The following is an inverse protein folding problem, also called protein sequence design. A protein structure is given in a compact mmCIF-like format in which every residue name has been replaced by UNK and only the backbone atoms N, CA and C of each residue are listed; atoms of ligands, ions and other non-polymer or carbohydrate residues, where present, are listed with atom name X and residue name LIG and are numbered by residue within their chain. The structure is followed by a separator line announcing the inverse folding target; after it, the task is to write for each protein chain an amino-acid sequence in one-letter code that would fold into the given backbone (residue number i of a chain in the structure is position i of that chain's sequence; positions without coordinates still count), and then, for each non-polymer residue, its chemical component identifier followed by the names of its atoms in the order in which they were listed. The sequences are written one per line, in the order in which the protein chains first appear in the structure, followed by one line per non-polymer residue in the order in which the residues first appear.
data_IF_455955389910
#
_entry.id   IF_455955389910
#
_cell.length_a   1.000
_cell.length_b   1.000
_cell.length_c   1.000
_cell.angle_alpha   90.00
_cell.angle_beta   90.00
_cell.angle_gamma   90.00
#
_symmetry.space_group_name_H-M   'P 1'
#
loop_
_entity.id
_entity.type
_entity.pdbx_description
1 polymer ?
#
# COMPACT_ATOMS: atom_id res chain seq x y z
N UNK A 1 5.26 -15.94 -24.60
CA UNK A 1 5.61 -15.39 -26.00
C UNK A 1 6.37 -14.10 -25.82
N UNK A 2 7.59 -13.60 -25.95
CA UNK A 2 8.19 -12.55 -25.58
C UNK A 2 7.64 -11.21 -26.56
N UNK A 3 6.81 -10.65 -26.28
CA UNK A 3 6.32 -9.39 -26.76
C UNK A 3 7.13 -8.80 -27.38
N UNK A 4 7.63 -8.38 -28.94
CA UNK A 4 8.68 -7.73 -29.41
C UNK A 4 7.38 -6.22 -29.44
N UNK A 5 8.05 -5.32 -28.12
CA UNK A 5 7.57 -4.14 -28.01
C UNK A 5 8.11 -2.80 -28.88
N UNK A 6 9.15 -3.31 -29.97
CA UNK A 6 9.74 -2.21 -31.07
C UNK A 6 10.71 -1.60 -29.47
N UNK A 7 11.05 -1.95 -28.43
CA UNK A 7 11.72 -1.03 -27.32
C UNK A 7 13.39 -0.97 -27.82
N UNK A 8 13.68 0.08 -27.78
CA UNK A 8 15.46 -0.37 -27.60
C UNK A 8 16.26 -0.78 -26.67
N UNK A 9 17.38 -1.36 -26.76
CA UNK A 9 17.98 -1.43 -25.05
C UNK A 9 17.92 -0.80 -23.95
N UNK A 10 18.42 0.57 -23.91
CA UNK A 10 17.99 1.74 -23.03
C UNK A 10 16.51 1.86 -22.91
N UNK A 11 15.87 1.48 -23.42
CA UNK A 11 13.95 1.64 -23.07
C UNK A 11 13.89 0.08 -21.97
N UNK A 12 14.28 -0.38 -22.51
CA UNK A 12 14.03 -2.45 -22.31
C UNK A 12 15.05 -2.19 -20.36
N UNK A 13 16.09 -1.53 -20.79
CA UNK A 13 16.77 -1.54 -19.09
C UNK A 13 15.88 -0.29 -18.15
N UNK A 14 15.51 0.45 -18.90
CA UNK A 14 14.61 1.49 -18.17
C UNK A 14 13.32 0.74 -17.37
N UNK A 15 13.22 0.12 -18.00
CA UNK A 15 11.69 -0.77 -17.84
C UNK A 15 11.85 -1.78 -16.63
N UNK A 16 12.77 -2.75 -16.60
CA UNK A 16 14.01 -3.61 -15.76
C UNK A 16 14.52 -2.94 -14.53
N UNK A 17 14.74 -1.41 -14.56
CA UNK A 17 15.72 -0.66 -13.64
C UNK A 17 14.28 -0.05 -12.67
N UNK A 18 12.93 0.45 -13.31
CA UNK A 18 11.67 0.72 -13.03
C UNK A 18 10.86 -0.08 -11.87
N UNK A 19 10.58 -1.43 -12.75
CA UNK A 19 10.05 -2.59 -11.70
C UNK A 19 10.82 -2.85 -10.37
N UNK A 20 12.04 -2.23 -10.17
CA UNK A 20 12.75 -2.82 -8.76
C UNK A 20 12.38 -1.68 -7.74
N UNK A 21 12.23 -0.41 -7.72
CA UNK A 21 11.85 0.56 -6.72
C UNK A 21 10.98 2.03 -7.40
N UNK A 22 9.96 1.37 -8.51
CA UNK A 22 9.29 2.00 -8.71
C UNK A 22 9.77 3.50 -9.11
N UNK A 23 11.09 4.20 -8.94
CA UNK A 23 11.82 5.12 -8.75
C UNK A 23 12.08 6.05 -10.32
N UNK A 24 11.24 6.43 -11.28
CA UNK A 24 11.40 6.85 -12.62
C UNK A 24 12.79 7.35 -12.94
N UNK A 25 13.41 8.63 -11.97
CA UNK A 25 14.18 9.10 -12.16
C UNK A 25 15.44 8.15 -11.60
N UNK A 26 15.75 7.76 -11.14
CA UNK A 26 16.85 6.26 -10.92
C UNK A 26 16.75 5.43 -11.68
N UNK A 27 15.83 5.05 -12.52
CA UNK A 27 15.90 4.00 -13.33
C UNK A 27 16.24 4.60 -14.99
N UNK A 28 16.31 6.20 -14.68
CA UNK A 28 16.78 6.59 -16.08
C UNK A 28 18.40 6.74 -16.00
N UNK A 29 18.97 7.38 -14.77
CA UNK A 29 20.20 7.14 -14.82
C UNK A 29 21.01 5.61 -14.63
N UNK A 30 20.09 4.97 -13.91
CA UNK A 30 20.68 3.19 -14.09
C UNK A 30 20.58 2.86 -15.55
N UNK A 31 19.40 3.29 -16.51
CA UNK A 31 19.12 2.92 -17.78
C UNK A 31 20.46 3.53 -19.20
N UNK A 32 21.03 4.59 -18.51
CA UNK A 32 22.29 4.75 -19.11
C UNK A 32 21.89 6.00 -19.67
N UNK A 33 20.54 6.95 -19.90
CA UNK A 33 20.70 7.54 -20.44
C UNK A 33 21.49 9.39 -20.19
N UNK A 34 21.69 9.45 -19.17
CA UNK A 34 22.44 10.62 -18.46
C UNK A 34 23.45 10.12 -17.03
N UNK A 35 24.37 10.78 -17.06
CA UNK A 35 25.08 10.75 -15.83
C UNK A 35 24.38 11.32 -15.01
N UNK A 36 25.09 10.69 -13.29
CA UNK A 36 23.89 11.11 -12.69
C UNK A 36 24.88 12.13 -11.74
N UNK A 37 23.74 13.47 -12.35
CA UNK A 37 23.73 14.74 -11.95
C UNK A 37 22.72 15.77 -12.39
N UNK A 38 22.47 15.24 -13.78
CA UNK A 38 21.53 15.94 -14.32
C UNK A 38 20.23 15.46 -13.98
N UNK A 39 19.90 15.90 -12.65
CA UNK A 39 18.26 15.24 -12.10
C UNK A 39 17.10 15.65 -12.98
N UNK A 40 16.95 17.28 -13.11
CA UNK A 40 15.82 17.86 -13.22
C UNK A 40 15.46 17.07 -15.19
N UNK A 41 16.29 16.99 -15.93
CA UNK A 41 16.46 16.54 -17.35
C UNK A 41 16.02 14.94 -17.28
N UNK A 42 16.77 14.11 -16.35
CA UNK A 42 16.34 13.10 -16.39
C UNK A 42 14.58 12.84 -15.49
N UNK A 43 14.39 13.22 -14.22
CA UNK A 43 12.85 13.40 -14.31
C UNK A 43 12.18 13.91 -15.34
N UNK A 44 12.34 14.46 -15.72
CA UNK A 44 11.05 15.43 -17.01
C UNK A 44 11.46 14.45 -17.95
N UNK A 45 12.32 13.39 -18.46
CA UNK A 45 12.40 12.36 -19.53
C UNK A 45 12.14 11.02 -18.58
N UNK A 46 12.63 11.05 -17.97
CA UNK A 46 11.70 9.80 -17.61
C UNK A 46 10.14 9.77 -17.29
N UNK A 47 9.35 10.52 -17.10
CA UNK A 47 7.98 10.55 -16.62
C UNK A 47 7.20 10.21 -18.34
N UNK A 48 8.31 11.25 -19.10
CA UNK A 48 7.79 11.44 -20.16
C UNK A 48 7.77 9.67 -21.28
N UNK A 49 8.99 8.98 -20.34
CA UNK A 49 9.10 7.42 -20.95
C UNK A 49 7.91 7.10 -20.46
N UNK A 50 7.39 6.78 -19.44
CA UNK A 50 6.40 6.38 -18.71
C UNK A 50 5.02 6.77 -19.16
N UNK A 51 4.86 7.90 -20.25
CA UNK A 51 4.16 7.53 -21.30
C UNK A 51 3.77 6.83 -22.33
N UNK A 52 4.88 6.41 -22.93
CA UNK A 52 4.98 5.70 -24.03
C UNK A 52 3.74 4.13 -23.65
N UNK A 53 3.62 4.50 -24.85
CA UNK A 53 2.54 2.77 -25.11
C UNK A 53 2.94 1.55 -24.82
N UNK A 54 3.97 1.54 -25.52
CA UNK A 54 4.77 -0.05 -25.34
C UNK A 54 5.80 0.28 -24.30
N UNK A 55 6.23 1.21 -23.44
CA UNK A 55 7.25 0.77 -22.53
C UNK A 55 6.23 0.73 -21.33
N UNK A 56 4.89 1.33 -21.18
CA UNK A 56 3.80 1.01 -20.26
C UNK A 56 3.64 -0.46 -20.48
N UNK A 57 3.21 -1.36 -21.53
CA UNK A 57 2.93 -2.57 -21.71
C UNK A 57 4.10 -3.59 -21.63
N UNK A 58 5.39 -3.18 -21.94
CA UNK A 58 6.62 -3.78 -21.46
C UNK A 58 6.56 -3.89 -19.77
N UNK A 59 6.45 -2.89 -18.94
CA UNK A 59 6.87 -2.80 -17.70
C UNK A 59 5.18 -3.39 -16.96
N UNK A 60 3.83 -3.36 -17.24
CA UNK A 60 2.85 -4.36 -17.14
C UNK A 60 3.36 -5.66 -17.20
N UNK A 61 3.69 -6.38 -18.32
CA UNK A 61 4.14 -7.61 -18.49
C UNK A 61 5.17 -8.09 -17.07
N UNK A 62 6.42 -7.16 -17.08
CA UNK A 62 7.34 -7.60 -15.78
C UNK A 62 6.81 -7.11 -14.20
N UNK A 63 5.58 -6.55 -14.42
CA UNK A 63 4.66 -6.62 -13.21
C UNK A 63 4.36 -8.21 -13.20
N UNK A 64 3.45 -8.48 -14.27
CA UNK A 64 2.89 -9.85 -14.14
C UNK A 64 3.83 -10.90 -14.48
N UNK A 65 4.72 -11.12 -14.47
CA UNK A 65 5.80 -11.84 -14.34
C UNK A 65 6.48 -11.91 -12.74
N UNK A 66 6.90 -10.90 -12.34
CA UNK A 66 7.06 -10.94 -10.51
C UNK A 66 5.79 -11.75 -9.73
N UNK A 67 4.38 -10.90 -9.85
CA UNK A 67 2.95 -11.58 -9.38
C UNK A 67 3.32 -13.35 -9.72
N UNK A 68 3.20 -13.35 -10.57
CA UNK A 68 3.34 -14.99 -10.79
C UNK A 68 4.57 -15.36 -9.79
N UNK A 69 5.58 -14.81 -9.73
CA UNK A 69 7.10 -15.27 -9.35
C UNK A 69 6.69 -15.26 -7.58
N UNK A 70 6.05 -14.04 -7.50
CA UNK A 70 6.09 -14.20 -5.84
C UNK A 70 4.80 -14.67 -5.08
N UNK A 71 3.82 -14.86 -6.51
CA UNK A 71 2.32 -15.69 -6.00
C UNK A 71 1.44 -13.96 -5.24
N UNK A 72 2.26 -12.94 -5.47
CA UNK A 72 1.01 -12.27 -4.54
C UNK A 72 0.77 -10.72 -6.29
N UNK A 73 -0.36 -10.77 -5.67
CA UNK A 73 -0.96 -10.19 -6.93
C UNK A 73 -1.50 -8.55 -6.73
N UNK A 74 -2.36 -7.83 -7.34
CA UNK A 74 -2.50 -7.01 -6.97
C UNK A 74 -3.89 -6.87 -5.85
N UNK A 75 -4.88 -8.24 -6.22
CA UNK A 75 -5.89 -8.43 -5.56
C UNK A 75 -5.76 -8.91 -4.28
N UNK A 76 -4.53 -9.51 -4.02
CA UNK A 76 -4.07 -9.83 -2.58
C UNK A 76 -3.16 -8.97 -2.36
N UNK A 77 -3.30 -7.59 -2.68
CA UNK A 77 -2.53 -6.67 -1.89
C UNK A 77 -3.37 -5.78 -1.03
N UNK A 78 -4.75 -6.04 -2.20
CA UNK A 78 -6.16 -5.05 -1.37
C UNK A 78 -6.79 -5.82 -0.50
N UNK A 79 -6.58 -7.18 -0.80
CA UNK A 79 -7.65 -7.94 1.01
C UNK A 79 -6.71 -8.15 1.88
N UNK A 80 -5.23 -7.70 1.56
CA UNK A 80 -5.03 -7.47 3.15
C UNK A 80 -4.79 -5.70 3.50
N UNK A 81 -4.84 -4.74 2.62
CA UNK A 81 -5.34 -3.66 3.26
C UNK A 81 -6.83 -3.69 3.60
N UNK A 82 -7.74 -4.34 2.67
CA UNK A 82 -9.22 -4.63 2.80
C UNK A 82 -9.03 -5.05 4.61
N UNK A 83 -8.44 -6.12 5.18
CA UNK A 83 -7.91 -6.82 5.98
C UNK A 83 -8.37 -5.81 7.14
N UNK A 84 -7.46 -4.66 7.21
CA UNK A 84 -6.77 -4.61 7.86
C UNK A 84 -7.79 -3.09 8.47
N UNK A 85 -8.23 -2.28 6.74
CA UNK A 85 -9.20 -1.47 6.97
C UNK A 85 -10.41 -2.00 7.36
N UNK A 86 -11.11 -2.56 7.69
CA UNK A 86 -12.24 -3.52 8.11
C UNK A 86 -12.45 -3.89 9.10
N UNK A 87 -11.11 -4.27 9.69
CA UNK A 87 -11.32 -5.39 11.14
C UNK A 87 -11.57 -4.19 11.69
N UNK A 88 -12.51 -5.06 13.31
CA UNK A 88 -12.40 -3.96 14.42
C UNK A 88 -11.85 -4.89 15.60
N UNK A 89 -11.61 -4.02 16.45
CA UNK A 89 -10.88 -4.40 17.65
C UNK A 89 -11.77 -5.05 18.60
N UNK A 90 -12.99 -5.24 18.49
CA UNK A 90 -14.24 -5.80 19.19
C UNK A 90 -14.27 -7.38 18.85
N UNK A 91 -13.58 -7.63 17.65
CA UNK A 91 -13.66 -9.16 17.32
C UNK A 91 -12.34 -9.58 17.79
N UNK A 92 -11.47 -9.27 18.35
CA UNK A 92 -10.11 -9.76 18.61
C UNK A 92 -10.40 -10.06 20.50
N UNK A 93 -11.38 -9.06 20.79
CA UNK A 93 -11.61 -9.32 22.71
C UNK A 93 -13.17 -9.74 23.06
N UNK A 94 -12.58 -10.43 24.12
CA UNK A 94 -13.74 -11.13 24.58
C UNK A 94 -13.94 -9.97 26.47
N UNK A 95 -15.34 -9.94 26.66
CA UNK A 95 -15.72 -9.47 28.02
C UNK A 95 -16.33 -10.23 28.92
N UNK A 96 -15.42 -10.58 29.81
CA UNK A 96 -16.07 -11.61 30.78
C UNK A 96 -16.03 -11.23 32.33
N UNK A 97 -17.23 -10.78 33.23
CA UNK A 97 -17.10 -10.49 34.64
C UNK A 97 -16.45 -8.87 34.38
N UNK A 98 -17.16 -7.95 33.58
CA UNK A 98 -16.24 -6.56 33.54
C UNK A 98 -14.75 -6.49 33.39
N UNK A 99 -14.16 -8.07 32.83
CA UNK A 99 -13.02 -7.83 32.27
C UNK A 99 -12.10 -8.22 31.48
N UNK A 100 -11.67 -7.36 30.41
CA UNK A 100 -11.23 -7.72 28.80
C UNK A 100 -10.10 -8.96 28.77
N UNK A 101 -10.55 -9.52 28.07
CA UNK A 101 -10.04 -11.14 27.44
C UNK A 101 -9.60 -11.26 26.05
N UNK A 102 -8.36 -11.79 25.77
CA UNK A 102 -8.26 -11.71 24.41
C UNK A 102 -8.95 -13.45 23.67
N UNK A 103 -9.27 -12.90 22.48
CA UNK A 103 -10.19 -14.39 21.90
C UNK A 103 -8.65 -15.72 21.49
N UNK A 104 -9.21 -16.69 22.02
CA UNK A 104 -8.20 -17.66 21.20
C UNK A 104 -7.91 -17.33 19.68
N UNK A 105 -6.53 -17.86 19.62
CA UNK A 105 -6.05 -17.03 18.13
C UNK A 105 -7.33 -18.51 16.92
N UNK A 106 -7.50 -19.48 17.32
CA UNK A 106 -8.32 -20.29 16.80
C UNK A 106 -9.67 -19.74 16.52
N UNK A 107 -10.05 -18.70 17.18
CA UNK A 107 -11.51 -18.25 17.40
C UNK A 107 -11.54 -16.57 16.40
N UNK A 108 -10.19 -16.47 15.99
CA UNK A 108 -9.92 -14.77 15.41
C UNK A 108 -10.67 -15.28 13.79
N UNK A 109 -11.27 -14.07 13.26
CA UNK A 109 -11.59 -14.54 12.20
C UNK A 109 -9.70 -13.93 11.08
N UNK A 110 -9.66 -14.46 10.21
CA UNK A 110 -8.48 -14.10 9.14
C UNK A 110 -8.02 -13.02 9.34
N UNK A 111 -8.94 -11.97 9.12
CA UNK A 111 -9.26 -10.43 8.63
C UNK A 111 -8.60 -10.00 9.87
N UNK A 112 -8.74 -9.99 11.32
CA UNK A 112 -8.48 -9.86 12.43
C UNK A 112 -7.35 -10.07 12.75
N UNK A 113 -6.90 -11.20 12.51
CA UNK A 113 -5.67 -11.56 12.80
C UNK A 113 -4.80 -11.40 12.06
N UNK A 114 -4.61 -10.56 10.46
CA UNK A 114 -3.84 -9.88 10.02
C UNK A 114 -3.59 -8.49 10.86
N UNK A 115 -5.00 -8.01 11.16
CA UNK A 115 -4.92 -6.69 11.10
C UNK A 115 -4.16 -6.12 12.50
N UNK A 116 -3.72 -7.16 13.49
CA UNK A 116 -3.22 -6.97 14.53
C UNK A 116 -1.68 -6.69 14.56
N UNK A 117 -1.13 -5.73 14.92
CA UNK A 117 0.02 -5.14 14.82
C UNK A 117 1.15 -5.65 15.98
N UNK A 118 0.79 -5.77 17.23
CA UNK A 118 1.03 -6.56 17.97
C UNK A 118 0.29 -6.80 19.39
N UNK A 119 0.45 -8.14 20.51
CA UNK A 119 -0.08 -8.46 21.42
C UNK A 119 1.08 -8.80 22.55
N UNK A 120 0.62 -8.18 24.13
CA UNK A 120 1.43 -8.57 25.10
C UNK A 120 -0.04 -8.28 26.19
N UNK A 121 1.00 -9.97 27.10
CA UNK A 121 0.61 -9.70 28.09
C UNK A 121 1.77 -9.92 29.23
N UNK A 122 1.20 -9.23 29.93
CA UNK A 122 2.26 -9.03 31.53
C UNK A 122 1.45 -9.73 32.58
N UNK A 123 1.86 -10.22 33.57
CA UNK A 123 1.42 -10.84 34.58
C UNK A 123 2.09 -10.60 36.11
N UNK A 124 1.85 -9.36 37.05
CA UNK A 124 2.22 -9.00 38.10
C UNK A 124 1.55 -9.29 39.01
N UNK A 125 2.40 -9.79 40.03
CA UNK A 125 1.83 -10.37 40.95
C UNK A 125 2.04 -9.04 42.60
N UNK A 126 1.33 -8.96 43.21
CA UNK A 126 1.42 -7.70 44.04
C UNK A 126 0.51 -8.19 45.30
N UNK A 127 0.65 -7.26 46.58
CA UNK A 127 0.24 -7.42 47.54
C UNK A 127 -1.36 -8.11 48.01
N UNK A 128 -2.32 -7.41 46.60
CA UNK A 128 -3.41 -7.94 47.16
C UNK A 128 -3.77 -8.54 45.81
N UNK A 129 -3.02 -9.66 45.01
CA UNK A 129 -3.24 -10.95 44.09
C UNK A 129 -2.68 -10.50 42.87
N UNK A 130 -2.64 -11.58 41.71
CA UNK A 130 -2.26 -11.16 40.70
C UNK A 130 -3.23 -10.44 39.53
N UNK A 131 -2.35 -9.47 39.00
CA UNK A 131 -3.04 -8.55 37.88
C UNK A 131 -2.57 -9.13 36.63
N UNK A 132 -3.50 -9.49 35.64
CA UNK A 132 -3.28 -9.87 34.09
C UNK A 132 -3.83 -8.18 33.34
N UNK A 133 -2.34 -7.73 33.01
CA UNK A 133 -3.09 -7.32 31.22
C UNK A 133 -2.45 -7.62 30.05
N UNK A 134 -3.71 -7.70 29.50
CA UNK A 134 -3.74 -7.99 28.08
C UNK A 134 -3.66 -6.48 27.30
N UNK A 135 -3.08 -5.95 26.25
CA UNK A 135 -3.36 -5.08 25.38
C UNK A 135 -2.79 -5.64 23.84
N UNK A 136 -3.52 -4.93 23.20
CA UNK A 136 -3.61 -5.47 21.61
C UNK A 136 -3.28 -3.89 20.86
N UNK A 137 -2.48 -4.16 20.01
CA UNK A 137 -2.73 -2.79 18.72
C UNK A 137 -2.60 -3.27 17.30
N UNK A 138 -3.49 -2.88 16.72
CA UNK A 138 -3.65 -2.60 15.64
C UNK A 138 -3.54 -2.34 14.52
N UNK A 139 -2.60 -2.52 13.09
CA UNK A 139 -2.37 -1.81 12.21
C UNK A 139 -3.22 -0.55 11.77
N UNK A 140 -2.33 0.51 11.46
CA UNK A 140 -3.01 1.27 11.08
C UNK A 140 -4.03 1.80 9.94
N UNK A 141 -5.18 1.65 10.63
CA UNK A 141 -6.29 1.59 9.29
C UNK A 141 -6.70 3.12 8.49
N UNK A 142 -6.30 4.09 9.26
CA UNK A 142 -6.33 5.19 7.94
C UNK A 142 -5.44 5.00 6.48
N UNK A 143 -4.00 4.57 6.66
CA UNK A 143 -3.31 4.19 6.06
C UNK A 143 -3.99 3.44 5.12
N UNK A 144 -4.40 2.39 5.82
CA UNK A 144 -5.04 1.27 4.68
C UNK A 144 -5.87 1.76 4.12
N UNK A 145 -6.80 2.50 4.45
CA UNK A 145 -8.21 3.16 3.80
C UNK A 145 -7.62 4.09 2.79
N UNK A 146 -6.42 4.91 3.10
CA UNK A 146 -6.18 5.81 2.15
C UNK A 146 -5.52 5.13 0.80
N UNK A 147 -4.82 4.16 1.25
CA UNK A 147 -4.12 3.29 -0.01
C UNK A 147 -5.24 2.58 -0.88
N UNK A 148 -6.10 2.40 -0.72
CA UNK A 148 -7.76 1.42 -1.16
C UNK A 148 -8.74 2.63 -1.73
N UNK A 149 -8.71 4.02 -0.92
CA UNK A 149 -9.53 5.56 -1.82
C UNK A 149 -8.50 5.74 -2.70
N UNK A 150 -7.18 5.30 -2.90
CA UNK A 150 -6.09 5.85 -4.27
C UNK A 150 -6.09 5.05 -5.26
N UNK A 151 -6.21 3.52 -4.72
CA UNK A 151 -6.64 2.45 -5.80
C UNK A 151 -7.58 2.66 -6.36
N UNK A 152 -9.19 2.70 -5.71
CA UNK A 152 -10.39 2.44 -5.84
C UNK A 152 -11.03 4.37 -7.12
N UNK A 153 -9.96 5.41 -6.88
CA UNK A 153 -10.48 6.87 -7.50
C UNK A 153 -10.92 7.22 -7.12
N UNK A 154 -11.76 6.96 -5.15
CA UNK A 154 -12.70 7.70 -4.24
C UNK A 154 -11.90 8.76 -4.24
N UNK A 155 -10.34 9.18 -3.99
CA UNK A 155 -9.69 9.96 -3.80
C UNK A 155 -9.97 11.23 -4.63
N UNK A 156 -9.94 10.56 -5.98
CA UNK A 156 -9.33 11.36 -7.42
C UNK A 156 -11.17 12.29 -7.66
N UNK A 157 -11.59 11.37 -7.65
CA UNK A 157 -13.49 11.64 -7.86
C UNK A 157 -14.10 12.85 -6.85
N UNK A 158 -13.43 12.72 -5.27
CA UNK A 158 -13.61 13.81 -4.30
C UNK A 158 -13.13 15.29 -4.50
N UNK A 159 -11.73 14.79 -5.18
CA UNK A 159 -10.98 16.37 -5.43
C UNK A 159 -11.16 16.87 -6.45
N UNK A 160 -11.73 16.36 -7.76
CA UNK A 160 -12.51 16.78 -9.03
C UNK A 160 -14.15 17.34 -8.29
N UNK A 161 -14.85 16.80 -7.63
CA UNK A 161 -16.01 17.01 -6.78
C UNK A 161 -15.53 18.88 -6.24
N UNK A 162 -14.31 18.77 -5.56
CA UNK A 162 -13.95 20.03 -4.61
C UNK A 162 -13.67 21.18 -5.46
N UNK A 163 -12.73 20.66 -6.47
CA UNK A 163 -12.38 21.60 -7.43
C UNK A 163 -13.43 22.40 -8.20
N UNK A 164 -14.62 21.49 -8.47
CA UNK A 164 -16.05 21.73 -9.44
C UNK A 164 -16.68 23.15 -7.92
N UNK A 165 -16.53 22.68 -7.08
CA UNK A 165 -17.33 23.57 -5.79
C UNK A 165 -16.07 24.68 -5.65
N UNK A 166 -15.43 24.41 -5.78
CA UNK A 166 -14.42 25.58 -5.70
C UNK A 166 -14.49 26.53 -6.73
N UNK A 167 -14.97 26.61 -7.63
CA UNK A 167 -14.91 26.95 -9.09
C UNK A 167 -16.63 27.57 -9.24
N UNK A 168 -17.56 26.96 -7.61
CA UNK A 168 -18.11 28.02 -7.61
C UNK A 168 -18.51 28.84 -6.73
N UNK A 169 -17.04 29.03 -5.93
CA UNK A 169 -17.17 30.02 -4.83
C UNK A 169 -17.36 29.30 -3.12
N UNK A 170 -17.93 28.13 -3.23
CA UNK A 170 -17.71 27.01 -2.25
C UNK A 170 -16.65 26.69 -1.87
N UNK A 171 -16.03 27.23 -0.79
CA UNK A 171 -14.68 26.92 0.23
C UNK A 171 -14.77 25.93 1.30
N UNK A 172 -14.62 24.40 0.91
CA UNK A 172 -15.07 23.89 1.76
C UNK A 172 -13.07 23.77 2.66
N UNK A 173 -13.31 23.77 3.38
CA UNK A 173 -12.07 23.81 4.69
C UNK A 173 -11.74 22.11 4.53
N UNK A 174 -10.64 21.66 4.10
CA UNK A 174 -10.22 19.99 4.16
C UNK A 174 -8.99 20.44 5.56
N UNK A 175 -9.53 20.16 6.70
CA UNK A 175 -8.61 20.58 7.96
C UNK A 175 -7.95 18.75 7.92
#
# INVERSE_FOLDING_TARGET
MMHDYGLNDKQRRFCEEYIIDLNATQSYFRAGYVESGDFEVAASNAHRLLLNAEIQAYIQQLMNERAVRTGITADEVLKEYAAIAFSNITDAIEIKDSEVFLKDDKLLPKEVSCAIASVSSSISEGKSGVTRKASIRMHDKLKALDALARHTGVSSDFNQCVAGLRRYGFHIGVD
#
